data_IF_204345425923
#
_entry.id   IF_204345425923
#
_cell.length_a   1.000
_cell.length_b   1.000
_cell.length_c   1.000
_cell.angle_alpha   90.00
_cell.angle_beta   90.00
_cell.angle_gamma   90.00
#
_symmetry.space_group_name_H-M   'P 1'
#
loop_
_entity.id
_entity.type
_entity.pdbx_description
1 polymer ?
#
# COMPACT_ATOMS: atom_id res chain seq x y z
N UNK A 1 8.98 -10.28 12.08
CA UNK A 1 7.32 -9.53 11.91
C UNK A 1 6.78 -10.87 11.06
N UNK A 2 5.76 -11.41 11.10
CA UNK A 2 5.06 -12.43 10.80
C UNK A 2 3.32 -11.76 10.37
N UNK A 3 3.42 -10.67 9.56
CA UNK A 3 2.36 -10.79 8.80
C UNK A 3 1.59 -11.34 7.49
N UNK A 4 1.14 -12.59 7.75
CA UNK A 4 0.93 -13.56 6.61
C UNK A 4 -0.31 -13.15 6.34
N UNK A 5 -0.65 -12.13 5.61
CA UNK A 5 -1.62 -12.00 4.96
C UNK A 5 -1.60 -12.92 3.76
N UNK A 6 -2.91 -13.31 3.62
CA UNK A 6 -3.06 -14.53 3.31
C UNK A 6 -3.14 -13.71 1.43
N UNK A 7 -2.45 -13.65 0.86
CA UNK A 7 -2.38 -13.65 -0.44
C UNK A 7 -3.28 -14.37 -1.77
N UNK A 8 -4.34 -13.74 -2.24
CA UNK A 8 -5.33 -14.70 -2.96
C UNK A 8 -4.50 -14.67 -4.53
N UNK A 9 -4.26 -16.13 -4.90
CA UNK A 9 -3.72 -16.32 -6.21
C UNK A 9 -4.65 -15.28 -7.26
N UNK A 10 -4.38 -14.42 -8.32
CA UNK A 10 -4.84 -14.75 -9.35
C UNK A 10 -4.28 -15.05 -10.93
N UNK A 11 -4.88 -14.67 -12.20
CA UNK A 11 -4.70 -14.71 -12.74
C UNK A 11 -4.97 -13.35 -14.30
N UNK A 12 -4.00 -13.08 -14.69
CA UNK A 12 -4.74 -11.70 -15.01
C UNK A 12 -3.53 -11.78 -16.37
N UNK A 13 -4.35 -11.27 -17.59
CA UNK A 13 -3.87 -11.39 -19.02
C UNK A 13 -3.11 -9.81 -19.16
N UNK A 14 -2.20 -9.86 -19.47
CA UNK A 14 -1.26 -8.73 -19.66
C UNK A 14 -0.98 -9.07 -21.59
N UNK A 15 -0.63 -7.75 -21.92
CA UNK A 15 -0.07 -8.02 -23.46
C UNK A 15 1.59 -8.30 -22.86
N UNK A 16 1.76 -8.93 -23.94
CA UNK A 16 3.58 -9.66 -23.60
C UNK A 16 4.42 -8.83 -23.77
N UNK A 17 4.46 -7.17 -24.79
CA UNK A 17 5.33 -6.25 -24.25
C UNK A 17 5.43 -5.71 -22.35
N UNK A 18 4.22 -5.26 -22.00
CA UNK A 18 3.66 -5.08 -20.97
C UNK A 18 4.71 -5.77 -19.84
N UNK A 19 3.92 -7.20 -19.71
CA UNK A 19 4.43 -8.10 -19.42
C UNK A 19 6.04 -8.28 -19.08
N UNK A 20 6.58 -8.70 -20.04
CA UNK A 20 8.21 -8.27 -19.96
C UNK A 20 9.19 -6.88 -19.50
N UNK A 21 8.40 -5.82 -19.99
CA UNK A 21 8.87 -4.38 -19.51
C UNK A 21 8.81 -4.95 -18.26
N UNK A 22 7.76 -5.00 -17.51
CA UNK A 22 7.12 -5.11 -15.88
C UNK A 22 8.48 -5.98 -15.36
N UNK A 23 8.63 -7.35 -15.96
CA UNK A 23 10.29 -8.23 -15.41
C UNK A 23 11.21 -7.57 -15.17
N UNK A 24 11.34 -6.89 -16.26
CA UNK A 24 12.95 -6.36 -16.46
C UNK A 24 12.79 -5.08 -15.32
N UNK A 25 11.76 -3.97 -14.95
CA UNK A 25 11.68 -3.41 -14.27
C UNK A 25 11.99 -3.81 -12.56
N UNK A 26 11.28 -5.22 -12.47
CA UNK A 26 11.08 -5.98 -11.37
C UNK A 26 12.42 -6.36 -11.29
N UNK A 27 13.61 -7.02 -11.95
CA UNK A 27 14.63 -7.42 -12.35
C UNK A 27 15.90 -6.26 -11.53
N UNK A 28 15.69 -5.21 -12.44
CA UNK A 28 16.69 -4.36 -11.67
C UNK A 28 16.18 -3.27 -10.59
N UNK A 29 15.36 -3.77 -9.59
CA UNK A 29 15.14 -3.49 -8.72
C UNK A 29 15.09 -4.36 -7.27
N UNK A 30 15.65 -5.86 -7.58
CA UNK A 30 16.06 -6.60 -6.93
C UNK A 30 14.25 -7.47 -5.82
N UNK A 31 13.35 -7.17 -6.81
CA UNK A 31 11.82 -7.75 -6.61
C UNK A 31 11.44 -9.08 -7.52
N UNK A 32 10.78 -9.55 -7.08
CA UNK A 32 9.55 -10.24 -7.60
C UNK A 32 8.56 -9.57 -8.64
N UNK A 33 8.30 -10.10 -9.65
CA UNK A 33 7.43 -9.90 -10.58
C UNK A 33 6.08 -9.35 -10.03
N UNK A 34 5.21 -10.75 -9.17
CA UNK A 34 4.68 -10.33 -8.46
C UNK A 34 4.75 -9.02 -7.37
N UNK A 35 5.27 -8.58 -6.64
CA UNK A 35 5.68 -7.77 -5.51
C UNK A 35 5.68 -6.04 -5.74
N UNK A 36 6.43 -6.25 -7.55
CA UNK A 36 6.46 -5.18 -8.16
C UNK A 36 4.86 -4.70 -8.61
N UNK A 37 4.12 -5.76 -9.12
CA UNK A 37 2.61 -5.83 -9.87
C UNK A 37 2.16 -5.30 -8.69
N UNK A 38 1.72 -5.78 -7.43
CA UNK A 38 1.17 -5.34 -6.58
C UNK A 38 1.23 -4.01 -5.70
N UNK A 39 2.72 -3.58 -5.90
CA UNK A 39 3.08 -2.25 -5.66
C UNK A 39 2.11 -1.16 -6.31
N UNK A 40 2.44 -1.18 -7.84
CA UNK A 40 2.03 -0.91 -8.53
C UNK A 40 0.59 -0.52 -8.97
N UNK A 41 -0.53 -1.64 -8.59
CA UNK A 41 -1.88 -1.87 -8.74
C UNK A 41 -2.25 -0.95 -7.59
N UNK A 42 -1.21 -1.49 -5.99
CA UNK A 42 -1.70 -0.35 -4.79
C UNK A 42 -1.71 1.37 -5.13
N UNK A 43 -0.64 1.68 -6.19
CA UNK A 43 -0.37 3.12 -6.50
C UNK A 43 -1.44 3.49 -7.24
N UNK A 44 -2.25 3.01 -8.66
CA UNK A 44 -2.74 3.20 -9.40
C UNK A 44 -4.53 3.00 -8.65
N UNK A 45 -4.15 1.89 -7.81
CA UNK A 45 -5.72 2.25 -7.59
C UNK A 45 -6.25 2.97 -6.19
N UNK A 46 -5.50 3.67 -5.86
CA UNK A 46 -4.74 4.16 -4.41
C UNK A 46 -5.14 3.36 -3.20
N UNK A 47 -5.48 2.21 -3.57
CA UNK A 47 -5.37 1.01 -2.40
C UNK A 47 -4.90 1.10 -1.20
N UNK A 48 -5.35 1.89 0.02
CA UNK A 48 -4.45 1.95 1.58
C UNK A 48 -5.85 1.06 2.25
N UNK A 49 -5.04 0.44 2.77
CA UNK A 49 -5.80 -0.92 4.11
C UNK A 49 -4.88 -0.08 4.82
N UNK A 50 -5.36 0.32 6.30
CA UNK A 50 -4.27 0.48 6.95
C UNK A 50 -4.37 -0.48 8.18
N UNK A 51 -3.02 -1.13 8.62
CA UNK A 51 -3.36 -2.27 9.37
C UNK A 51 -4.00 -1.57 10.95
N UNK A 52 -3.82 -3.38 11.58
CA UNK A 52 -4.98 -2.91 12.55
C UNK A 52 -4.12 -1.89 13.33
N UNK A 53 -2.86 -2.36 13.88
CA UNK A 53 -1.69 -1.02 14.89
C UNK A 53 -2.57 0.62 14.16
N UNK A 54 -2.47 0.96 12.69
CA UNK A 54 -2.83 2.05 12.15
C UNK A 54 -4.31 2.35 12.91
N UNK A 55 -5.45 1.21 12.30
CA UNK A 55 -6.55 1.74 12.55
C UNK A 55 -7.05 2.35 14.40
N UNK A 56 -6.23 1.23 14.84
CA UNK A 56 -6.45 1.61 16.27
C UNK A 56 -5.66 3.05 17.23
N UNK A 57 -4.77 3.10 16.64
CA UNK A 57 -3.81 4.37 16.68
C UNK A 57 -5.25 6.11 16.00
N UNK A 58 -5.38 5.81 15.11
CA UNK A 58 -6.20 6.53 14.06
C UNK A 58 -7.50 6.68 14.87
N UNK A 59 -8.39 5.70 15.85
CA UNK A 59 -9.27 5.60 16.50
C UNK A 59 -9.01 6.38 17.56
N UNK A 60 -7.73 6.00 18.96
CA UNK A 60 -7.02 6.55 19.66
C UNK A 60 -7.15 7.99 19.50
N UNK A 61 -6.40 8.55 18.54
CA UNK A 61 -6.52 10.06 18.11
C UNK A 61 -7.93 10.62 17.45
N UNK A 62 -9.07 9.84 17.54
CA UNK A 62 -10.10 10.46 16.57
C UNK A 62 -9.91 11.10 15.36
N UNK A 63 -8.86 10.21 14.76
CA UNK A 63 -9.08 11.60 13.20
C UNK A 63 -9.80 11.30 12.26
N UNK A 64 -10.77 10.04 12.64
CA UNK A 64 -12.15 10.71 11.81
C UNK A 64 -12.49 11.76 11.91
N UNK A 65 -12.82 12.24 13.45
CA UNK A 65 -14.01 13.52 13.81
C UNK A 65 -12.53 14.64 14.19
N UNK A 66 -11.60 14.82 14.12
CA UNK A 66 -10.92 15.87 14.77
C UNK A 66 -10.88 17.14 13.85
N UNK A 67 -10.90 18.06 14.05
CA UNK A 67 -10.82 19.79 13.06
C UNK A 67 -9.51 19.86 12.50
N UNK A 68 -9.91 20.73 11.56
CA UNK A 68 -8.67 21.24 11.11
C UNK A 68 -7.58 21.61 11.78
N UNK A 69 -7.94 22.69 13.01
CA UNK A 69 -7.02 23.47 13.88
C UNK A 69 -6.10 22.43 14.41
N UNK A 70 -7.29 21.51 15.03
CA UNK A 70 -6.58 20.21 16.05
C UNK A 70 -5.66 19.30 15.74
N UNK A 71 -5.67 18.98 14.13
CA UNK A 71 -4.97 18.46 13.01
C UNK A 71 -3.55 19.23 13.31
N UNK A 72 -3.82 20.03 13.12
CA UNK A 72 -2.06 21.48 12.74
C UNK A 72 -2.01 20.97 14.14
N UNK A 73 -2.63 21.10 15.73
CA UNK A 73 -1.91 21.19 16.65
C UNK A 73 -1.01 19.91 16.86
N UNK A 74 -1.73 19.02 16.60
CA UNK A 74 -1.59 17.76 16.62
C UNK A 74 -0.03 17.34 16.07
N UNK A 75 0.08 17.69 14.70
CA UNK A 75 1.42 17.60 14.06
C UNK A 75 2.47 18.84 14.54
N UNK A 76 2.53 19.81 15.00
CA UNK A 76 2.93 20.21 15.65
C UNK A 76 3.88 20.26 16.80
N UNK A 77 2.88 19.08 17.78
CA UNK A 77 4.01 18.48 18.78
C UNK A 77 4.45 17.05 18.85
N UNK A 78 4.22 16.82 17.50
CA UNK A 78 5.34 15.47 17.66
C UNK A 78 6.54 15.86 16.56
#
# INVERSE_FOLDING_TARGET
MNTKETKKAGSFRLDRGLYKHIEELAKKNNHSFNNLLETLLIQATNYHEPNQTTIDAMNEIGLETISKDEFHDLVDKM
#
